data_IF_624940755086
#
_entry.id   IF_624940755086
#
_cell.length_a   1.000
_cell.length_b   1.000
_cell.length_c   1.000
_cell.angle_alpha   90.00
_cell.angle_beta   90.00
_cell.angle_gamma   90.00
#
_symmetry.space_group_name_H-M   'P 1'
#
loop_
_entity.id
_entity.type
_entity.pdbx_description
1 polymer ?
#
# COMPACT_ATOMS: atom_id res chain seq x y z
N UNK A 1 13.28 -19.66 46.73
CA UNK A 1 12.50 -18.54 46.04
C UNK A 1 13.45 -17.85 45.09
N UNK A 2 14.59 -17.39 45.29
CA UNK A 2 15.46 -16.57 44.10
C UNK A 2 15.59 -17.28 43.19
N UNK A 3 15.81 -18.69 43.30
CA UNK A 3 16.02 -20.13 42.12
C UNK A 3 14.49 -20.04 40.76
N UNK A 4 13.90 -19.72 41.43
CA UNK A 4 12.33 -19.90 41.04
C UNK A 4 12.29 -18.45 40.16
N UNK A 5 12.19 -16.94 40.81
CA UNK A 5 12.47 -15.85 40.26
C UNK A 5 13.26 -15.76 39.20
N UNK A 6 14.80 -16.09 39.07
CA UNK A 6 15.66 -16.09 38.37
C UNK A 6 15.16 -17.22 37.10
N UNK A 7 15.03 -17.94 37.07
CA UNK A 7 14.37 -18.90 36.12
C UNK A 7 13.47 -18.66 35.46
N UNK A 8 12.60 -17.60 36.27
CA UNK A 8 11.10 -17.23 35.66
C UNK A 8 11.49 -15.75 34.34
N UNK A 9 12.31 -15.69 35.05
CA UNK A 9 12.99 -13.95 34.17
C UNK A 9 14.19 -14.63 33.06
N UNK A 10 14.50 -15.60 33.57
CA UNK A 10 15.38 -16.34 32.06
C UNK A 10 14.50 -16.40 31.10
N UNK A 11 13.13 -17.32 30.87
CA UNK A 11 12.09 -17.96 30.62
C UNK A 11 11.48 -16.08 29.47
N UNK A 12 11.35 -15.17 30.50
CA UNK A 12 10.52 -14.34 30.05
C UNK A 12 11.66 -13.50 29.09
N UNK A 13 12.92 -13.40 29.19
CA UNK A 13 13.42 -12.58 27.97
C UNK A 13 13.54 -13.72 26.73
N UNK A 14 13.83 -15.08 27.30
CA UNK A 14 14.04 -15.98 25.73
C UNK A 14 12.68 -15.89 24.83
N UNK A 15 11.13 -15.89 25.44
CA UNK A 15 10.23 -15.78 24.99
C UNK A 15 10.14 -14.22 24.34
N UNK A 16 10.48 -13.34 25.19
CA UNK A 16 10.66 -11.65 24.43
C UNK A 16 11.39 -11.96 22.98
N UNK A 17 12.68 -12.08 23.53
CA UNK A 17 13.80 -12.40 21.95
C UNK A 17 13.42 -13.29 21.01
N UNK A 18 12.67 -14.53 21.11
CA UNK A 18 11.73 -15.37 19.83
C UNK A 18 10.89 -14.55 19.08
N UNK A 19 10.15 -13.65 19.96
CA UNK A 19 9.14 -12.90 19.40
C UNK A 19 9.41 -11.74 18.84
N UNK A 20 10.50 -11.18 19.11
CA UNK A 20 11.36 -9.83 18.39
C UNK A 20 12.02 -10.73 16.84
N UNK A 21 12.78 -11.67 17.09
CA UNK A 21 12.80 -12.59 16.20
C UNK A 21 12.23 -13.14 14.87
N UNK A 22 10.88 -14.11 14.97
CA UNK A 22 10.08 -14.00 14.71
C UNK A 22 8.95 -12.90 13.82
N UNK A 23 9.03 -11.78 14.55
CA UNK A 23 8.24 -10.61 13.75
C UNK A 23 9.48 -10.10 13.00
N UNK A 24 10.68 -9.81 12.94
CA UNK A 24 11.16 -9.57 12.54
C UNK A 24 11.34 -10.15 11.27
N UNK A 25 11.68 -11.70 11.29
CA UNK A 25 11.74 -12.52 9.84
C UNK A 25 10.14 -12.37 9.70
N UNK A 26 9.25 -12.19 9.61
CA UNK A 26 7.77 -11.65 9.67
C UNK A 26 7.39 -10.65 8.53
N UNK A 27 8.36 -9.78 9.19
CA UNK A 27 7.76 -8.49 8.32
C UNK A 27 9.25 -8.21 7.16
N UNK A 28 10.42 -9.21 7.20
CA UNK A 28 11.11 -9.61 6.42
C UNK A 28 10.44 -10.29 4.95
N UNK A 29 9.49 -11.58 5.51
CA UNK A 29 9.21 -12.46 4.59
C UNK A 29 7.52 -11.26 3.92
N UNK A 30 7.37 -10.60 4.84
CA UNK A 30 5.93 -9.62 4.13
C UNK A 30 6.97 -8.63 2.95
N UNK A 31 7.75 -8.20 3.64
CA UNK A 31 8.47 -7.18 2.53
C UNK A 31 8.71 -7.98 1.40
N UNK A 32 9.66 -9.29 1.16
CA UNK A 32 9.99 -9.62 0.20
C UNK A 32 8.64 -10.56 -0.44
N UNK A 33 7.34 -10.84 -0.47
CA UNK A 33 6.40 -11.30 -0.56
C UNK A 33 5.37 -10.17 -1.35
N UNK A 34 5.49 -8.65 -0.95
CA UNK A 34 5.23 -7.91 -1.57
C UNK A 34 6.35 -7.52 -2.74
N UNK A 35 7.56 -7.40 -2.66
CA UNK A 35 8.50 -7.45 -3.79
C UNK A 35 8.01 -8.12 -4.70
N UNK A 36 7.72 -9.73 -4.50
CA UNK A 36 7.22 -10.59 -5.50
C UNK A 36 5.73 -10.74 -5.66
N UNK A 37 5.29 -9.94 -5.30
CA UNK A 37 3.89 -9.29 -6.05
C UNK A 37 3.95 -8.27 -6.89
N UNK A 38 4.81 -7.35 -6.40
CA UNK A 38 5.04 -6.11 -7.06
C UNK A 38 5.58 -6.32 -8.17
N UNK A 39 6.26 -7.88 -8.61
CA UNK A 39 7.20 -8.07 -10.30
C UNK A 39 6.37 -8.88 -10.85
N UNK A 40 5.56 -10.22 -9.89
CA UNK A 40 4.63 -10.87 -10.98
C UNK A 40 3.29 -10.42 -11.45
N UNK A 41 2.83 -8.84 -10.48
CA UNK A 41 1.81 -8.54 -11.34
C UNK A 41 2.30 -6.93 -12.05
N UNK A 42 2.30 -6.95 -13.14
CA UNK A 42 2.92 -6.25 -13.83
C UNK A 42 1.72 -4.67 -13.09
N UNK A 43 1.73 -4.36 -12.15
CA UNK A 43 0.44 -3.39 -11.88
C UNK A 43 1.45 -1.76 -11.82
N UNK A 44 0.69 -0.82 -12.61
CA UNK A 44 0.85 0.12 -12.68
C UNK A 44 1.28 1.28 -11.30
N UNK A 45 0.93 0.63 -10.21
CA UNK A 45 0.36 1.84 -9.06
C UNK A 45 1.01 0.67 -8.00
N UNK A 46 1.84 0.82 -6.72
CA UNK A 46 1.72 0.04 -5.57
C UNK A 46 0.23 0.25 -4.89
N UNK A 47 -0.31 1.31 -4.52
CA UNK A 47 -1.62 1.80 -4.27
C UNK A 47 -2.63 0.55 -4.16
N UNK A 48 -2.62 0.01 -5.86
CA UNK A 48 -3.53 -0.83 -5.78
C UNK A 48 -3.65 -2.32 -5.15
N UNK A 49 -2.13 -2.57 -4.63
CA UNK A 49 -1.82 -4.35 -4.06
C UNK A 49 -1.62 -3.62 -2.36
N UNK A 50 -1.67 -2.42 -1.78
CA UNK A 50 -1.28 -2.33 -1.08
C UNK A 50 -2.59 -2.18 0.21
N UNK A 51 -2.93 -2.40 1.17
CA UNK A 51 -3.50 -3.27 2.36
C UNK A 51 -4.67 -1.60 2.70
N UNK A 52 -5.70 -1.74 3.26
CA UNK A 52 -6.14 -0.31 3.64
C UNK A 52 -5.83 0.77 4.39
N UNK A 53 -5.30 0.34 5.22
CA UNK A 53 -4.56 1.30 6.14
C UNK A 53 -3.42 1.81 5.60
N UNK A 54 -2.53 0.94 4.94
CA UNK A 54 -1.55 1.54 3.87
C UNK A 54 -1.79 2.05 2.70
N UNK A 55 -3.15 2.11 2.25
CA UNK A 55 -3.96 3.64 1.45
C UNK A 55 -4.31 4.60 2.00
N UNK A 56 -4.75 4.05 3.74
CA UNK A 56 -5.18 5.44 4.12
C UNK A 56 -3.82 6.13 5.02
N UNK A 57 -3.19 5.94 5.06
CA UNK A 57 -1.50 6.42 5.50
C UNK A 57 -0.61 6.90 3.87
N UNK A 58 -1.09 6.45 3.12
CA UNK A 58 -0.31 6.80 2.36
C UNK A 58 1.22 6.43 2.51
N UNK A 59 1.19 4.86 2.85
CA UNK A 59 2.64 4.48 3.30
C UNK A 59 3.28 3.80 2.14
N UNK A 60 2.52 3.50 1.29
CA UNK A 60 3.48 3.07 -0.52
C UNK A 60 4.34 4.40 -0.55
N UNK A 61 3.89 5.95 -0.57
CA UNK A 61 4.02 6.39 -1.22
C UNK A 61 5.72 6.86 -0.63
N UNK A 62 5.82 6.73 0.68
CA UNK A 62 7.28 6.82 1.13
C UNK A 62 8.65 6.26 0.31
N UNK A 63 8.77 4.94 -0.10
CA UNK A 63 9.17 4.39 -1.19
C UNK A 63 10.27 5.70 -2.21
N UNK A 64 9.24 6.43 -2.80
CA UNK A 64 9.35 7.60 -3.83
C UNK A 64 10.08 8.59 -3.02
N UNK A 65 9.45 9.07 -1.48
CA UNK A 65 10.21 10.00 -0.73
C UNK A 65 11.78 9.65 -1.00
N UNK A 66 11.68 8.85 -0.54
CA UNK A 66 13.20 8.02 -0.38
C UNK A 66 13.81 7.98 -1.48
N UNK A 67 13.22 7.48 -2.85
CA UNK A 67 14.40 7.58 -3.86
C UNK A 67 14.38 9.28 -4.17
N UNK A 68 13.75 10.25 -3.99
CA UNK A 68 13.73 11.96 -3.96
C UNK A 68 15.02 12.03 -3.52
N UNK A 69 15.36 11.44 -2.12
CA UNK A 69 16.38 12.26 -1.17
C UNK A 69 17.63 12.01 -2.11
N UNK A 70 17.32 10.56 -2.56
CA UNK A 70 18.61 10.06 -3.17
C UNK A 70 18.93 10.66 -4.59
N UNK A 71 17.88 11.07 -5.15
CA UNK A 71 18.74 11.34 -6.64
C UNK A 71 17.02 12.60 -7.05
N UNK A 72 17.50 13.35 -7.91
CA UNK A 72 15.76 14.19 -8.60
C UNK A 72 15.24 13.01 -9.59
N UNK A 73 14.07 12.96 -9.33
CA UNK A 73 13.05 12.38 -9.74
C UNK A 73 13.14 12.68 -11.22
N UNK A 74 13.21 11.25 -11.60
CA UNK A 74 12.87 11.16 -13.29
C UNK A 74 11.37 10.96 -13.51
N UNK A 75 10.28 10.99 -14.94
CA UNK A 75 9.28 10.48 -14.73
C UNK A 75 9.19 9.27 -14.76
N UNK A 76 10.08 8.74 -15.23
CA UNK A 76 10.65 6.98 -15.83
C UNK A 76 10.13 6.26 -14.49
N UNK A 77 10.44 7.13 -13.39
CA UNK A 77 10.45 6.64 -12.00
C UNK A 77 9.30 6.72 -11.02
N UNK A 78 8.20 7.45 -11.65
CA UNK A 78 7.46 7.64 -11.41
C UNK A 78 6.20 6.49 -11.28
N UNK A 79 5.38 6.27 -10.23
CA UNK A 79 4.13 5.24 -10.81
C UNK A 79 3.27 5.82 -11.97
N UNK A 80 2.83 4.81 -12.84
CA UNK A 80 1.87 4.93 -13.86
C UNK A 80 0.37 5.04 -13.13
N UNK A 81 -0.27 6.03 -13.39
CA UNK A 81 -1.35 6.28 -13.38
C UNK A 81 -2.49 4.91 -13.00
N UNK A 82 -3.34 5.22 -12.03
CA UNK A 82 -4.62 3.78 -11.76
C UNK A 82 -5.48 3.51 -13.12
N UNK A 83 -6.00 2.67 -13.45
CA UNK A 83 -6.90 2.52 -14.88
C UNK A 83 -8.27 3.12 -14.11
N UNK A 84 -8.59 2.78 -12.79
CA UNK A 84 -10.25 3.58 -12.55
C UNK A 84 -9.79 5.20 -12.66
N UNK A 85 -8.96 5.78 -12.83
CA UNK A 85 -8.53 7.29 -12.60
C UNK A 85 -7.98 7.61 -13.70
N UNK A 86 -8.23 6.91 -14.82
CA UNK A 86 -7.63 7.24 -16.44
C UNK A 86 -8.95 8.40 -16.98
N UNK A 87 -7.92 9.26 -17.83
CA UNK A 87 -9.48 10.06 -18.55
C UNK A 87 -9.84 9.18 -19.19
N UNK A 88 -9.33 8.27 -19.84
CA UNK A 88 -10.02 6.93 -20.76
C UNK A 88 -10.78 6.39 -20.12
N UNK A 89 -11.31 6.30 -18.84
CA UNK A 89 -12.53 5.71 -18.29
C UNK A 89 -13.42 6.52 -17.90
N UNK A 90 -12.87 7.81 -16.88
CA UNK A 90 -13.67 8.84 -16.58
C UNK A 90 -14.17 9.58 -16.84
N UNK A 91 -13.89 9.78 -18.39
CA UNK A 91 -14.13 10.89 -19.90
C UNK A 91 -15.34 10.40 -19.93
N UNK A 92 -15.69 9.23 -20.33
CA UNK A 92 -17.39 8.55 -20.99
C UNK A 92 -18.08 8.44 -19.67
N UNK A 93 -17.55 7.84 -18.65
CA UNK A 93 -18.43 7.82 -17.34
C UNK A 93 -19.22 9.64 -16.67
N UNK A 94 -18.52 10.46 -16.78
CA UNK A 94 -18.69 11.75 -16.64
C UNK A 94 -20.17 12.17 -17.82
N UNK A 95 -19.47 11.58 -19.12
CA UNK A 95 -21.15 12.06 -20.22
C UNK A 95 -21.59 11.65 -20.03
N UNK A 96 -21.97 10.37 -19.57
CA UNK A 96 -23.34 9.83 -19.59
C UNK A 96 -23.88 10.08 -18.47
N UNK A 97 -23.38 10.53 -17.39
CA UNK A 97 -24.01 11.37 -16.11
C UNK A 97 -24.53 12.45 -16.69
N UNK A 98 -23.68 13.23 -17.21
CA UNK A 98 -24.15 14.79 -17.71
C UNK A 98 -25.32 14.39 -18.74
N UNK A 99 -25.24 13.87 -19.96
CA UNK A 99 -26.65 13.38 -20.64
C UNK A 99 -28.01 12.72 -19.91
N UNK A 100 -27.15 12.12 -19.08
CA UNK A 100 -28.73 11.74 -17.76
C UNK A 100 -29.21 12.82 -17.48
N UNK A 101 -28.82 14.10 -16.77
CA UNK A 101 -29.02 15.07 -16.33
C UNK A 101 -29.86 15.70 -17.29
N UNK A 102 -29.08 16.19 -18.17
CA UNK A 102 -30.12 17.24 -19.37
C UNK A 102 -31.16 16.57 -19.84
N UNK A 103 -30.91 15.29 -19.99
CA UNK A 103 -32.34 14.78 -20.55
C UNK A 103 -33.45 14.39 -19.36
N UNK A 104 -33.37 14.39 -18.28
CA UNK A 104 -34.05 14.25 -16.70
C UNK A 104 -34.92 16.03 -17.06
N UNK A 105 -34.20 17.07 -17.16
CA UNK A 105 -34.39 18.46 -17.45
C UNK A 105 -35.36 18.51 -18.45
N UNK A 106 -35.27 17.74 -19.41
CA UNK A 106 -36.15 18.15 -20.86
C UNK A 106 -37.45 17.50 -20.62
N UNK A 107 -37.88 16.96 -19.76
CA UNK A 107 -38.85 16.19 -19.66
C UNK A 107 -40.30 17.04 -18.58
N UNK A 108 -39.77 18.45 -17.71
CA UNK A 108 -40.31 18.83 -17.03
C UNK A 108 -40.83 20.34 -17.73
N UNK A 109 -41.79 20.56 -19.33
CA UNK A 109 -41.79 21.22 -19.61
C UNK A 109 -43.30 20.52 -20.53
#
# INVERSE_FOLDING_TARGET
MALQLHFSFQLALLKSNCMVKKMMYLSIYLRKRFLLLKSYFKVSSPEVLSSFINRLTMWWFNELCRLGVKKPLEPSDLYSLNDDDSSTVLVPRWSKLWEKKLNGKKRSF
#
